data_IF_076345558772
#
_entry.id   IF_076345558772
#
_cell.length_a   1.000
_cell.length_b   1.000
_cell.length_c   1.000
_cell.angle_alpha   90.00
_cell.angle_beta   90.00
_cell.angle_gamma   90.00
#
_symmetry.space_group_name_H-M   'P 1'
#
loop_
_entity.id
_entity.type
_entity.pdbx_description
1 polymer ?
#
# COMPACT_ATOMS: atom_id res chain seq x y z
N UNK A 1 23.92 -37.91 72.61
CA UNK A 1 23.86 -39.04 71.54
C UNK A 1 23.44 -38.11 69.97
N UNK A 2 24.01 -38.04 69.20
CA UNK A 2 24.64 -38.61 68.45
C UNK A 2 23.24 -39.70 67.37
N UNK A 3 23.47 -39.68 65.93
CA UNK A 3 24.32 -38.63 65.04
C UNK A 3 24.09 -38.62 63.69
N UNK A 4 24.65 -37.88 62.72
CA UNK A 4 24.31 -37.41 61.11
C UNK A 4 24.13 -38.90 60.72
N UNK A 5 23.61 -38.64 59.08
CA UNK A 5 24.20 -37.62 58.00
C UNK A 5 23.17 -37.98 56.70
N UNK A 6 22.97 -37.33 55.58
CA UNK A 6 23.66 -36.59 54.66
C UNK A 6 22.47 -35.67 53.63
N UNK A 7 22.86 -34.77 52.93
CA UNK A 7 23.67 -34.49 51.05
C UNK A 7 23.74 -35.77 50.34
N UNK A 8 23.63 -35.60 49.25
CA UNK A 8 24.57 -34.81 48.02
C UNK A 8 23.30 -34.40 46.99
N UNK A 9 23.18 -33.21 46.47
CA UNK A 9 22.93 -33.10 44.93
C UNK A 9 22.21 -33.79 43.99
N UNK A 10 21.64 -33.14 42.56
CA UNK A 10 22.03 -31.98 41.75
C UNK A 10 21.06 -31.60 40.85
N UNK A 11 21.67 -30.52 40.12
CA UNK A 11 21.35 -29.49 38.82
C UNK A 11 20.20 -29.06 38.55
N UNK A 12 20.16 -28.09 37.56
CA UNK A 12 19.44 -28.22 36.46
C UNK A 12 17.68 -27.82 36.41
N UNK A 13 16.87 -27.15 36.38
CA UNK A 13 16.74 -26.26 34.85
C UNK A 13 16.17 -24.92 35.25
N UNK A 14 16.90 -23.86 34.34
CA UNK A 14 16.86 -22.72 34.26
C UNK A 14 15.27 -22.52 32.93
N UNK A 15 14.18 -22.13 34.09
CA UNK A 15 12.67 -21.73 32.98
C UNK A 15 12.99 -20.06 32.98
N UNK A 16 13.66 -19.50 32.01
CA UNK A 16 13.36 -18.26 31.69
C UNK A 16 11.40 -18.01 31.37
N UNK A 17 10.72 -16.94 32.55
CA UNK A 17 9.54 -16.95 31.99
C UNK A 17 10.36 -15.54 30.66
N UNK A 18 10.09 -15.81 29.37
CA UNK A 18 10.03 -14.40 28.66
C UNK A 18 8.55 -14.09 28.94
N UNK A 19 8.98 -12.62 29.53
CA UNK A 19 8.15 -11.66 28.89
C UNK A 19 8.31 -11.63 26.75
N UNK A 20 6.72 -12.01 26.74
CA UNK A 20 6.54 -11.99 25.56
C UNK A 20 6.24 -10.10 25.23
N UNK A 21 7.46 -10.02 24.56
CA UNK A 21 7.78 -8.51 24.31
C UNK A 21 6.22 -8.40 23.47
N UNK A 22 5.77 -6.96 23.55
CA UNK A 22 4.78 -6.44 23.02
C UNK A 22 5.44 -5.17 22.44
N UNK A 23 5.74 -6.00 21.03
CA UNK A 23 6.71 -4.92 20.43
C UNK A 23 5.57 -3.89 19.29
N UNK A 24 4.75 -3.16 20.44
CA UNK A 24 3.86 -2.33 19.94
C UNK A 24 4.83 -1.22 19.33
N UNK A 25 4.71 -1.30 17.62
CA UNK A 25 5.21 -0.64 16.79
C UNK A 25 5.43 1.28 17.23
N UNK A 26 6.49 1.58 16.87
CA UNK A 26 7.04 3.46 16.87
C UNK A 26 7.82 3.40 16.76
N UNK A 27 8.16 4.48 15.93
CA UNK A 27 9.41 5.01 15.53
C UNK A 27 10.75 4.69 15.61
N UNK A 28 11.32 4.10 16.80
CA UNK A 28 12.24 3.07 17.31
C UNK A 28 12.21 1.72 16.10
N UNK A 29 11.31 1.58 15.44
CA UNK A 29 11.44 0.32 14.84
C UNK A 29 12.71 0.27 13.80
N UNK A 30 13.16 1.45 13.24
CA UNK A 30 13.97 2.01 12.40
C UNK A 30 15.08 0.95 12.55
N UNK A 31 15.55 1.43 14.21
CA UNK A 31 16.88 1.14 14.44
C UNK A 31 16.81 -0.66 14.43
N UNK A 32 15.70 -1.02 14.58
CA UNK A 32 15.67 -2.95 14.98
C UNK A 32 15.35 -3.17 13.30
N UNK A 33 15.61 -2.51 12.25
CA UNK A 33 15.84 -3.03 10.73
C UNK A 33 17.01 -3.59 10.20
N UNK A 34 17.70 -4.40 9.70
CA UNK A 34 18.79 -4.87 8.89
C UNK A 34 19.33 -3.52 8.20
N UNK A 35 20.21 -2.96 8.57
CA UNK A 35 21.20 -1.82 8.07
C UNK A 35 21.47 -2.57 6.60
N UNK A 36 21.14 -1.76 5.68
CA UNK A 36 21.98 -2.16 4.17
C UNK A 36 22.93 -1.13 3.60
N UNK A 37 23.78 -1.09 3.37
CA UNK A 37 24.74 0.36 2.84
C UNK A 37 24.93 0.25 1.46
N UNK A 38 24.29 -0.40 0.88
CA UNK A 38 23.98 -0.26 -0.65
C UNK A 38 23.67 1.23 -0.96
N UNK A 39 23.99 1.74 -1.54
CA UNK A 39 23.68 3.42 -1.92
C UNK A 39 22.59 3.21 -2.77
N UNK A 40 21.63 2.28 -3.53
CA UNK A 40 21.01 1.89 -4.56
C UNK A 40 19.08 1.94 -3.89
N UNK A 41 19.83 1.17 -2.17
CA UNK A 41 19.06 0.88 -1.67
C UNK A 41 18.49 1.84 -0.04
N UNK A 42 20.00 2.08 -0.22
CA UNK A 42 19.96 2.84 1.16
C UNK A 42 18.84 4.14 1.29
N UNK A 43 18.24 4.22 3.20
CA UNK A 43 17.36 5.13 3.61
C UNK A 43 17.50 6.29 2.79
N UNK A 44 16.80 7.36 2.54
CA UNK A 44 17.13 8.96 2.72
C UNK A 44 16.27 9.42 2.58
N UNK A 45 16.06 10.33 3.76
CA UNK A 45 15.15 11.16 4.21
C UNK A 45 15.52 12.27 4.96
N UNK A 46 14.88 13.93 4.34
CA UNK A 46 14.88 14.81 4.08
C UNK A 46 13.81 15.51 5.94
N UNK A 47 14.05 16.68 6.35
CA UNK A 47 12.84 17.60 7.75
C UNK A 47 11.79 18.08 6.72
N UNK A 48 12.03 18.15 5.40
CA UNK A 48 10.84 18.59 4.64
C UNK A 48 9.35 17.78 5.07
N UNK A 49 8.04 18.80 4.93
CA UNK A 49 7.20 17.86 5.58
C UNK A 49 6.41 17.43 4.18
N UNK A 50 6.00 16.74 3.37
CA UNK A 50 5.52 15.73 2.71
C UNK A 50 4.91 16.42 1.31
N UNK A 51 5.62 16.79 0.73
CA UNK A 51 5.07 17.69 -0.55
C UNK A 51 3.93 16.90 -0.97
N UNK A 52 3.08 17.30 -1.64
CA UNK A 52 1.50 17.21 -2.93
C UNK A 52 1.91 17.76 -3.92
N UNK A 53 1.10 17.31 -4.96
CA UNK A 53 1.00 17.96 -6.42
C UNK A 53 0.55 19.54 -6.20
N UNK A 54 0.97 20.75 -6.55
CA UNK A 54 0.33 21.71 -6.93
C UNK A 54 -0.75 22.01 -7.53
N UNK A 55 -1.31 22.84 -7.23
CA UNK A 55 -2.83 23.38 -8.32
C UNK A 55 -3.98 22.20 -8.38
N UNK A 56 -3.77 21.10 -7.55
CA UNK A 56 -4.82 19.72 -7.59
C UNK A 56 -4.72 19.39 -9.05
N UNK A 57 -3.34 19.26 -9.52
CA UNK A 57 -3.24 18.45 -11.13
C UNK A 57 -4.00 17.25 -11.56
N UNK A 58 -5.06 17.27 -12.26
CA UNK A 58 -5.96 16.35 -12.66
C UNK A 58 -5.26 15.57 -13.37
N UNK A 59 -5.19 14.16 -12.82
CA UNK A 59 -4.36 13.50 -13.74
C UNK A 59 -4.94 12.43 -14.95
N UNK A 60 -4.69 12.84 -16.23
CA UNK A 60 -5.57 12.54 -17.35
C UNK A 60 -5.49 11.10 -17.70
N UNK A 61 -3.99 10.53 -18.11
CA UNK A 61 -3.74 8.88 -18.28
C UNK A 61 -2.29 8.34 -17.55
N UNK A 62 -2.28 7.41 -17.19
CA UNK A 62 -1.31 6.24 -16.51
C UNK A 62 -1.28 5.36 -18.02
N UNK A 63 0.32 5.39 -18.44
CA UNK A 63 0.81 4.65 -19.67
C UNK A 63 2.03 3.72 -19.37
N UNK A 64 2.00 2.74 -20.06
CA UNK A 64 3.54 2.11 -20.00
C UNK A 64 4.09 3.04 -21.00
N UNK A 65 5.43 3.25 -21.02
CA UNK A 65 6.17 4.34 -22.08
C UNK A 65 6.98 2.76 -23.41
N UNK A 66 5.85 3.27 -24.57
CA UNK A 66 6.68 2.83 -25.49
C UNK A 66 6.58 1.76 -25.80
N UNK A 67 5.66 1.19 -26.67
CA UNK A 67 5.38 -0.37 -27.46
C UNK A 67 4.83 0.54 -28.91
N UNK A 68 5.66 -0.29 -29.81
CA UNK A 68 4.98 0.30 -31.45
C UNK A 68 3.54 -0.68 -31.64
N UNK A 69 2.75 -1.15 -30.33
CA UNK A 69 1.88 -2.33 -30.88
C UNK A 69 0.93 -1.88 -29.16
N UNK A 70 0.10 -2.61 -29.40
CA UNK A 70 -1.21 -2.59 -28.57
C UNK A 70 -0.98 -2.24 -27.14
N UNK A 71 -1.13 -1.67 -26.06
CA UNK A 71 -0.43 -1.25 -24.80
C UNK A 71 -1.93 -1.34 -23.77
N UNK A 72 -1.60 -1.75 -22.70
CA UNK A 72 -2.93 -1.49 -21.65
C UNK A 72 -2.58 -0.08 -20.83
N UNK A 73 -3.58 0.70 -20.68
CA UNK A 73 -3.09 2.09 -19.81
C UNK A 73 -4.54 2.53 -19.34
N UNK A 74 -4.11 3.55 -18.44
CA UNK A 74 -5.15 4.15 -17.91
C UNK A 74 -5.78 5.30 -17.72
N UNK A 75 -7.22 5.36 -18.03
CA UNK A 75 -7.82 6.58 -18.36
C UNK A 75 -8.41 7.04 -16.68
N UNK A 76 -8.38 8.72 -16.52
CA UNK A 76 -8.64 9.39 -15.29
C UNK A 76 -10.45 10.08 -15.86
N UNK A 77 -11.38 9.69 -14.83
CA UNK A 77 -12.05 10.94 -15.46
C UNK A 77 -12.91 11.34 -14.47
N UNK A 78 -12.95 12.74 -14.48
CA UNK A 78 -13.55 13.62 -13.32
C UNK A 78 -15.21 14.07 -13.28
N UNK A 79 -16.17 14.04 -12.41
CA UNK A 79 -16.97 14.92 -12.20
C UNK A 79 -17.28 16.48 -12.15
N UNK A 80 -18.40 16.90 -12.27
CA UNK A 80 -18.32 18.33 -12.17
C UNK A 80 -17.69 19.32 -11.23
N UNK A 81 -17.89 18.31 -9.96
CA UNK A 81 -17.07 18.99 -8.52
C UNK A 81 -15.31 18.99 -8.54
N UNK A 82 -14.62 17.66 -9.73
CA UNK A 82 -12.90 17.71 -9.63
C UNK A 82 -13.14 16.65 -9.13
N UNK A 83 -14.21 15.52 -8.38
CA UNK A 83 -13.65 14.36 -7.74
C UNK A 83 -13.61 13.74 -9.25
N UNK A 84 -12.80 12.34 -8.62
CA UNK A 84 -12.50 11.38 -9.80
C UNK A 84 -13.81 10.81 -9.82
N UNK A 85 -14.27 10.33 -10.79
CA UNK A 85 -15.58 10.08 -10.94
C UNK A 85 -15.47 8.14 -11.84
N UNK A 86 -14.14 7.92 -12.72
CA UNK A 86 -14.33 6.82 -12.58
C UNK A 86 -12.54 6.79 -13.51
N UNK A 87 -12.09 5.63 -13.68
CA UNK A 87 -11.18 5.08 -13.75
C UNK A 87 -11.45 4.02 -14.92
N UNK A 88 -10.73 3.81 -16.25
CA UNK A 88 -10.99 2.97 -17.22
C UNK A 88 -9.67 2.24 -17.72
N UNK A 89 -10.19 1.22 -17.66
CA UNK A 89 -8.66 0.22 -18.12
C UNK A 89 -8.76 -0.10 -19.68
N UNK A 90 -8.36 0.86 -20.48
CA UNK A 90 -7.83 0.55 -22.09
C UNK A 90 -6.95 -0.04 -22.65
N UNK A 91 -7.39 -0.55 -23.66
CA UNK A 91 -6.31 -0.91 -24.51
C UNK A 91 -5.93 0.42 -25.25
N UNK A 92 -4.63 0.37 -26.19
CA UNK A 92 -4.42 1.50 -26.85
C UNK A 92 -3.76 1.34 -27.95
N UNK A 93 -4.15 1.91 -29.52
CA UNK A 93 -2.66 1.61 -30.21
C UNK A 93 -2.78 2.78 -30.73
N UNK A 94 -1.00 4.03 -30.16
CA UNK A 94 -0.36 4.75 -30.33
C UNK A 94 -1.39 5.82 -29.32
N UNK A 95 -2.07 6.47 -29.26
CA UNK A 95 -2.84 7.17 -28.84
C UNK A 95 -4.29 6.87 -28.58
N UNK A 96 -4.71 5.94 -30.19
CA UNK A 96 -6.19 5.63 -29.85
C UNK A 96 -6.88 4.25 -29.48
N UNK A 97 -7.66 5.16 -28.16
CA UNK A 97 -8.28 3.96 -27.78
C UNK A 97 -9.31 2.76 -27.95
N UNK A 98 -8.78 1.27 -28.13
CA UNK A 98 -9.25 0.27 -29.01
C UNK A 98 -10.21 -0.69 -28.47
N UNK A 99 -9.78 -0.76 -27.16
CA UNK A 99 -10.83 -1.67 -26.17
C UNK A 99 -11.14 -1.26 -25.07
N UNK A 100 -11.77 -1.52 -24.15
CA UNK A 100 -11.63 -1.05 -22.18
C UNK A 100 -12.39 -2.75 -21.53
N UNK A 101 -10.88 -3.22 -21.24
CA UNK A 101 -11.03 -3.76 -20.20
C UNK A 101 -12.01 -4.39 -19.09
N UNK A 102 -11.80 -3.14 -18.43
CA UNK A 102 -13.06 -3.30 -17.02
C UNK A 102 -12.77 -1.30 -16.79
N UNK A 103 -13.21 -1.03 -15.65
CA UNK A 103 -13.11 0.33 -14.88
C UNK A 103 -13.64 0.61 -13.83
N UNK A 104 -13.14 0.57 -12.76
CA UNK A 104 -13.74 1.52 -11.77
C UNK A 104 -14.57 2.76 -11.28
N UNK A 105 -15.62 2.46 -11.10
CA UNK A 105 -16.65 4.07 -10.57
C UNK A 105 -16.35 4.06 -9.33
N UNK A 106 -16.73 5.33 -8.60
CA UNK A 106 -16.41 6.22 -7.71
C UNK A 106 -17.63 7.35 -7.25
N UNK A 107 -18.14 6.96 -5.81
CA UNK A 107 -18.81 7.63 -5.43
C UNK A 107 -18.96 8.47 -4.35
N UNK A 108 -19.29 9.56 -4.09
CA UNK A 108 -18.77 10.23 -3.09
C UNK A 108 -20.28 10.69 -2.16
N UNK A 109 -20.34 10.72 -0.75
CA UNK A 109 -21.01 11.32 0.19
C UNK A 109 -21.20 12.84 -0.08
N UNK A 110 -22.38 13.66 0.92
CA UNK A 110 -22.39 14.94 0.55
C UNK A 110 -21.33 15.88 1.26
N UNK A 111 -20.38 15.35 1.93
CA UNK A 111 -19.03 15.18 3.30
C UNK A 111 -17.90 15.16 1.86
N UNK A 112 -17.77 15.02 1.12
CA UNK A 112 -16.92 14.80 -0.52
C UNK A 112 -16.15 13.70 -0.12
N UNK A 113 -16.38 12.52 0.98
CA UNK A 113 -15.87 11.55 0.80
C UNK A 113 -16.26 10.40 0.23
N UNK A 114 -14.85 9.51 -0.14
CA UNK A 114 -15.44 8.09 -1.08
C UNK A 114 -16.18 7.24 -0.38
N UNK A 115 -17.42 6.95 -0.51
CA UNK A 115 -18.29 5.75 0.03
C UNK A 115 -18.33 4.52 -0.48
N UNK A 116 -18.57 4.98 -2.01
CA UNK A 116 -18.50 3.02 -2.71
C UNK A 116 -17.32 3.53 -3.76
N UNK A 117 -16.75 2.16 -4.03
CA UNK A 117 -16.18 2.03 -5.68
C UNK A 117 -16.69 0.88 -6.09
N UNK A 118 -17.33 0.89 -7.41
CA UNK A 118 -17.55 -0.46 -7.96
C UNK A 118 -16.58 -1.13 -9.30
N UNK A 119 -16.19 -2.76 -8.88
CA UNK A 119 -15.31 -2.85 -10.15
C UNK A 119 -15.64 -3.58 -11.57
N UNK A 120 -15.62 -3.05 -12.59
CA UNK A 120 -16.36 -3.71 -13.80
C UNK A 120 -15.49 -3.96 -14.94
N UNK A 121 -15.37 -5.38 -14.93
CA UNK A 121 -14.48 -5.64 -16.12
C UNK A 121 -15.58 -6.45 -17.54
N UNK A 122 -14.86 -6.58 -18.58
CA UNK A 122 -15.32 -6.81 -19.69
C UNK A 122 -15.96 -8.43 -19.94
N UNK A 123 -16.93 -8.97 -20.39
CA UNK A 123 -17.37 -9.72 -20.15
C UNK A 123 -18.80 -9.55 -21.14
N UNK A 124 -18.35 -10.62 -22.13
CA UNK A 124 -19.24 -10.53 -23.58
C UNK A 124 -20.47 -11.62 -23.29
N UNK A 125 -20.32 -12.22 -22.04
CA UNK A 125 -21.30 -12.98 -22.07
C UNK A 125 -22.43 -12.29 -21.07
N UNK A 126 -22.03 -10.95 -21.19
CA UNK A 126 -23.16 -10.70 -20.49
C UNK A 126 -24.00 -9.18 -21.11
N UNK A 127 -25.36 -8.80 -21.11
CA UNK A 127 -25.97 -7.83 -22.16
C UNK A 127 -25.33 -6.58 -21.88
N UNK A 128 -24.61 -6.17 -20.97
CA UNK A 128 -23.93 -4.77 -20.55
C UNK A 128 -22.11 -4.65 -21.47
N UNK A 129 -22.34 -5.98 -21.58
CA UNK A 129 -20.89 -5.81 -21.78
C UNK A 129 -19.79 -6.32 -20.70
N UNK A 130 -20.35 -5.51 -19.61
CA UNK A 130 -19.05 -5.41 -18.07
C UNK A 130 -19.96 -6.55 -17.25
N UNK A 131 -19.31 -6.84 -16.66
CA UNK A 131 -19.97 -7.71 -14.95
C UNK A 131 -18.94 -6.81 -13.75
N UNK A 132 -19.72 -7.09 -12.73
CA UNK A 132 -19.10 -6.17 -11.53
C UNK A 132 -18.66 -7.18 -10.83
N UNK A 133 -17.40 -7.37 -10.66
CA UNK A 133 -16.56 -8.64 -9.79
C UNK A 133 -16.47 -8.10 -8.51
N UNK A 134 -16.21 -6.88 -7.98
CA UNK A 134 -16.08 -5.87 -6.78
C UNK A 134 -16.71 -5.15 -6.37
N UNK A 135 -17.36 -4.75 -5.16
CA UNK A 135 -17.96 -3.42 -4.67
C UNK A 135 -17.28 -2.94 -3.65
N UNK A 136 -16.52 -2.39 -3.34
CA UNK A 136 -15.97 -1.66 -2.24
C UNK A 136 -17.09 -0.66 -1.50
N UNK A 137 -16.81 -0.84 -0.32
CA UNK A 137 -17.94 0.45 0.44
C UNK A 137 -16.87 0.98 2.01
N UNK A 138 -16.99 2.13 2.07
CA UNK A 138 -15.77 2.87 2.66
C UNK A 138 -16.94 3.60 4.17
N UNK A 139 -16.61 3.46 4.82
CA UNK A 139 -17.19 3.61 6.69
C UNK A 139 -16.40 4.52 7.43
N UNK A 140 -16.58 5.69 7.47
CA UNK A 140 -16.13 6.87 8.18
C UNK A 140 -16.31 7.23 9.66
N UNK A 141 -15.15 7.49 10.40
CA UNK A 141 -16.00 8.12 11.95
C UNK A 141 -16.70 9.43 11.85
N UNK A 142 -17.12 9.92 13.29
CA UNK A 142 -17.44 11.18 13.33
C UNK A 142 -16.60 12.67 12.87
N UNK A 143 -15.24 12.15 12.83
CA UNK A 143 -14.05 12.75 12.79
C UNK A 143 -13.59 12.64 11.37
N UNK A 144 -14.22 11.91 10.63
CA UNK A 144 -13.77 11.61 9.24
C UNK A 144 -12.96 10.91 8.90
N UNK A 145 -12.16 10.40 9.43
CA UNK A 145 -11.46 9.54 9.29
C UNK A 145 -11.86 7.53 8.80
N UNK A 146 -11.44 7.75 7.98
CA UNK A 146 -11.84 5.99 7.84
C UNK A 146 -11.83 4.96 8.78
N UNK A 147 -12.44 4.31 8.58
CA UNK A 147 -12.42 3.27 9.94
C UNK A 147 -12.41 1.70 9.18
N UNK A 148 -13.62 1.71 8.37
CA UNK A 148 -13.36 0.49 8.06
C UNK A 148 -13.52 0.89 5.98
N UNK A 149 -12.98 -0.56 5.95
CA UNK A 149 -13.85 -0.63 4.00
C UNK A 149 -14.43 -2.16 4.18
N UNK A 150 -15.32 -2.16 3.19
CA UNK A 150 -15.49 -3.76 3.02
C UNK A 150 -15.57 -3.89 1.63
N UNK A 151 -14.90 -4.89 1.46
CA UNK A 151 -15.24 -5.18 0.01
C UNK A 151 -16.14 -7.03 -0.43
N UNK A 152 -17.07 -6.54 -1.01
CA UNK A 152 -18.05 -7.19 -1.72
C UNK A 152 -17.90 -7.50 -2.98
N UNK A 153 -17.89 -8.99 -3.39
CA UNK A 153 -17.63 -9.91 -4.46
C UNK A 153 -18.88 -10.45 -4.71
N UNK A 154 -19.95 -9.91 -5.50
CA UNK A 154 -21.30 -9.80 -6.16
C UNK A 154 -21.17 -11.38 -6.58
N UNK A 155 -20.22 -12.01 -7.14
CA UNK A 155 -20.01 -13.46 -8.49
C UNK A 155 -20.44 -14.54 -7.52
N UNK A 156 -19.71 -14.29 -6.34
CA UNK A 156 -19.58 -15.60 -5.55
C UNK A 156 -20.52 -15.14 -3.74
N UNK A 157 -20.71 -14.39 -3.96
CA UNK A 157 -22.09 -13.45 -2.36
C UNK A 157 -20.78 -13.97 -1.25
N UNK A 158 -19.82 -13.45 -1.57
CA UNK A 158 -18.55 -13.58 -0.12
C UNK A 158 -18.43 -11.76 -0.26
N UNK A 159 -17.85 -11.66 1.34
CA UNK A 159 -17.04 -10.40 1.44
C UNK A 159 -16.26 -10.51 2.42
N UNK A 160 -14.85 -9.74 2.21
CA UNK A 160 -14.17 -9.40 3.42
C UNK A 160 -14.18 -8.09 3.50
N UNK A 161 -13.09 -7.81 5.33
CA UNK A 161 -13.18 -6.47 5.31
C UNK A 161 -11.43 -6.16 5.65
N UNK A 162 -11.45 -4.60 5.79
CA UNK A 162 -10.42 -4.42 6.33
C UNK A 162 -10.59 -2.84 7.19
N UNK A 163 -9.70 -3.63 8.71
CA UNK A 163 -10.21 -2.44 9.66
C UNK A 163 -8.68 -1.48 9.39
N UNK A 164 -9.18 0.33 10.15
CA UNK A 164 -8.03 1.21 10.12
C UNK A 164 -8.02 1.69 11.58
N UNK A 165 -6.95 1.71 12.05
CA UNK A 165 -6.75 1.77 13.24
C UNK A 165 -5.60 3.32 13.46
N UNK A 166 -6.12 3.93 13.90
CA UNK A 166 -5.30 5.12 14.59
C UNK A 166 -4.27 5.74 16.06
N UNK A 167 -3.44 5.73 16.01
CA UNK A 167 -2.56 6.88 16.83
C UNK A 167 -2.06 7.84 16.58
N UNK A 168 -2.34 8.91 17.63
CA UNK A 168 -2.00 10.75 17.42
C UNK A 168 -2.19 11.27 15.97
N UNK A 169 -3.95 10.47 15.97
CA UNK A 169 -4.71 11.55 15.01
C UNK A 169 -3.68 10.49 12.95
N UNK A 170 -2.41 9.76 13.28
CA UNK A 170 -1.81 8.81 11.98
C UNK A 170 -2.48 8.11 12.26
N UNK A 171 -2.63 7.07 10.86
CA UNK A 171 -2.67 5.74 10.62
C UNK A 171 -2.06 4.98 10.95
N UNK A 172 -2.18 3.88 12.67
CA UNK A 172 -1.59 2.97 13.27
C UNK A 172 -1.48 1.48 12.21
N UNK A 173 -2.62 0.72 12.03
CA UNK A 173 -2.60 -0.14 11.26
C UNK A 173 -3.75 -0.49 10.60
N UNK A 174 -3.54 -0.66 9.25
CA UNK A 174 -4.51 -1.68 8.91
C UNK A 174 -4.62 -3.48 9.04
N UNK A 175 -5.74 -4.26 9.38
CA UNK A 175 -6.13 -4.95 9.50
C UNK A 175 -6.94 -5.78 8.47
N UNK A 176 -6.61 -6.73 7.93
CA UNK A 176 -7.30 -7.76 6.75
C UNK A 176 -8.04 -8.86 7.30
N UNK A 177 -9.49 -8.80 7.43
CA UNK A 177 -10.63 -9.90 7.50
C UNK A 177 -10.65 -10.47 6.53
N UNK A 178 -10.93 -12.17 6.00
CA UNK A 178 -10.68 -12.38 5.24
C UNK A 178 -12.20 -13.39 5.30
N UNK A 179 -13.22 -14.25 4.04
CA UNK A 179 -14.43 -13.53 4.13
C UNK A 179 -15.18 -15.26 5.24
N UNK A 180 -14.26 -15.45 6.25
CA UNK A 180 -14.40 -16.25 7.55
C UNK A 180 -14.80 -15.11 8.41
N UNK A 181 -14.43 -14.27 8.35
CA UNK A 181 -14.22 -13.17 9.41
C UNK A 181 -13.21 -13.07 10.85
N UNK A 182 -11.98 -13.98 10.16
CA UNK A 182 -10.58 -13.78 10.75
C UNK A 182 -9.89 -13.04 10.32
N UNK A 183 -9.49 -12.76 11.38
CA UNK A 183 -8.01 -11.94 10.85
C UNK A 183 -6.61 -12.61 9.77
N UNK A 184 -6.48 -12.41 8.55
CA UNK A 184 -5.54 -12.72 7.90
C UNK A 184 -4.11 -12.57 7.72
N UNK A 185 -3.51 -10.99 7.96
CA UNK A 185 -2.83 -10.35 7.54
C UNK A 185 -2.96 -8.98 8.22
N UNK A 186 -2.15 -8.21 8.70
CA UNK A 186 -1.89 -6.68 8.52
C UNK A 186 -1.28 -5.96 8.68
N UNK A 187 -0.86 -4.69 8.00
CA UNK A 187 0.02 -3.76 8.01
C UNK A 187 -0.02 -2.31 9.08
N UNK A 188 1.35 -2.63 10.15
CA UNK A 188 1.77 -0.77 10.54
C UNK A 188 2.55 0.04 9.66
N UNK A 189 2.16 1.11 10.26
CA UNK A 189 2.59 2.63 9.47
C UNK A 189 3.94 2.97 10.73
N UNK A 190 5.18 3.35 10.07
CA UNK A 190 5.64 4.23 10.96
C UNK A 190 5.91 5.55 10.03
N UNK A 191 6.14 6.64 11.14
CA UNK A 191 6.22 7.88 10.11
C UNK A 191 7.30 8.59 11.42
N UNK A 192 7.65 9.53 10.43
CA UNK A 192 9.23 10.78 10.81
C UNK A 192 8.65 11.64 11.75
N UNK A 193 9.14 12.65 12.20
CA UNK A 193 8.83 13.61 13.32
C UNK A 193 8.20 15.17 12.53
N UNK A 194 8.20 14.70 11.12
CA UNK A 194 7.50 16.30 10.40
C UNK A 194 6.17 15.27 9.95
N UNK A 195 5.93 13.65 10.23
CA UNK A 195 4.66 12.68 9.84
C UNK A 195 4.71 12.24 8.38
N UNK A 196 5.70 12.22 8.07
CA UNK A 196 6.53 11.09 6.16
C UNK A 196 6.15 9.96 6.78
N UNK A 197 5.29 9.28 6.19
CA UNK A 197 5.08 7.94 6.40
C UNK A 197 6.57 6.86 5.81
N UNK A 198 7.63 6.71 6.69
CA UNK A 198 8.74 5.96 5.94
C UNK A 198 8.94 4.71 5.92
N UNK A 199 7.60 3.86 6.39
CA UNK A 199 8.19 2.49 6.83
C UNK A 199 6.50 2.28 6.93
N UNK A 200 6.21 0.94 5.82
CA UNK A 200 5.15 -0.01 6.20
C UNK A 200 5.55 -1.37 6.59
N UNK A 201 5.25 -2.20 7.48
CA UNK A 201 5.54 -3.38 8.02
C UNK A 201 4.65 -4.24 7.78
N UNK A 202 4.57 -5.85 6.74
CA UNK A 202 3.20 -6.05 6.63
C UNK A 202 3.96 -7.74 7.00
N UNK A 203 2.36 -8.25 8.14
CA UNK A 203 2.68 -9.50 9.02
C UNK A 203 1.59 -10.37 8.72
N UNK A 204 1.24 -11.70 8.77
CA UNK A 204 0.91 -12.51 8.98
C UNK A 204 -0.41 -12.00 10.66
N UNK A 205 -1.26 -12.78 10.50
CA UNK A 205 -2.16 -12.72 11.82
C UNK A 205 -1.34 -13.19 13.03
N UNK A 206 -0.57 -14.47 12.83
CA UNK A 206 0.49 -14.35 13.80
C UNK A 206 1.36 -13.43 14.70
N UNK A 207 1.91 -12.61 13.69
CA UNK A 207 2.86 -11.57 14.17
C UNK A 207 3.91 -11.85 13.26
N UNK A 208 3.73 -12.98 12.36
CA UNK A 208 5.07 -13.28 11.27
C UNK A 208 5.25 -12.09 10.70
N UNK A 209 6.40 -11.36 10.85
CA UNK A 209 6.99 -10.62 9.56
C UNK A 209 6.97 -11.34 7.79
N UNK A 210 6.37 -10.48 6.82
CA UNK A 210 6.07 -11.05 5.49
C UNK A 210 7.51 -10.42 4.66
N UNK A 211 7.32 -9.02 4.76
CA UNK A 211 7.92 -8.10 4.02
C UNK A 211 7.73 -6.72 4.81
N UNK A 212 8.92 -5.94 4.81
CA UNK A 212 8.72 -4.45 5.39
C UNK A 212 9.37 -3.55 4.04
N UNK A 213 8.36 -2.52 4.05
CA UNK A 213 8.92 -1.11 2.39
C UNK A 213 9.18 0.29 3.47
N UNK A 214 10.70 0.77 2.96
CA UNK A 214 10.94 1.83 3.08
C UNK A 214 10.65 3.28 2.25
N UNK A 215 10.45 3.68 2.54
CA UNK A 215 9.99 5.22 1.75
C UNK A 215 11.17 6.37 1.83
N UNK A 216 11.66 7.06 0.66
CA UNK A 216 13.02 7.88 1.25
C UNK A 216 12.51 9.42 0.49
N UNK A 217 13.04 10.41 1.28
CA UNK A 217 12.06 11.26 0.91
C UNK A 217 13.48 12.48 0.33
N UNK A 218 12.99 13.15 -0.74
CA UNK A 218 14.05 13.88 -1.07
C UNK A 218 13.16 15.17 -1.45
N UNK A 219 13.36 16.81 -0.71
CA UNK A 219 12.60 17.74 -0.97
C UNK A 219 10.77 17.62 -0.78
N UNK A 220 11.39 16.45 0.31
CA UNK A 220 9.37 16.25 1.05
C UNK A 220 8.47 15.17 -0.08
N UNK A 221 9.38 15.09 -1.04
CA UNK A 221 8.75 13.78 -2.39
C UNK A 221 9.18 12.33 -2.40
N UNK A 222 8.12 11.43 -2.30
CA UNK A 222 8.75 10.10 -2.16
C UNK A 222 9.47 10.03 -3.60
N UNK A 223 10.81 10.02 -3.62
CA UNK A 223 11.77 9.58 -4.52
C UNK A 223 12.09 7.56 -4.61
N UNK A 224 12.09 7.35 -3.62
CA UNK A 224 12.35 5.86 -3.86
C UNK A 224 11.30 5.56 -2.82
N UNK A 225 11.12 4.17 -2.93
CA UNK A 225 10.41 2.98 -2.34
C UNK A 225 11.33 1.87 -2.19
N UNK A 226 11.78 0.76 -1.24
CA UNK A 226 12.36 -0.18 -1.20
C UNK A 226 11.34 -1.12 -0.35
N UNK A 227 11.16 -2.28 -1.31
CA UNK A 227 10.68 -3.39 -0.43
C UNK A 227 11.79 -4.16 0.32
N UNK A 228 11.97 -5.03 1.43
CA UNK A 228 12.81 -5.77 1.70
C UNK A 228 12.48 -7.21 2.11
N UNK A 229 12.88 -7.84 2.22
CA UNK A 229 12.40 -9.48 3.08
C UNK A 229 12.60 -9.40 4.25
N UNK A 230 11.84 -10.09 5.19
CA UNK A 230 12.20 -10.09 6.63
C UNK A 230 13.43 -10.36 7.47
N UNK A 231 14.62 -10.65 6.35
CA UNK A 231 15.87 -10.70 6.60
C UNK A 231 16.75 -9.70 6.17
N UNK A 232 16.14 -8.82 5.70
CA UNK A 232 16.71 -7.35 5.05
C UNK A 232 17.52 -7.28 3.24
N UNK A 233 16.98 -8.90 2.67
CA UNK A 233 17.47 -8.52 1.23
C UNK A 233 16.42 -8.07 0.93
N UNK A 234 16.67 -7.13 -0.05
CA UNK A 234 16.15 -6.13 -0.70
C UNK A 234 15.41 -6.75 -1.73
N UNK A 235 14.08 -6.93 -2.37
CA UNK A 235 13.40 -7.29 -3.14
C UNK A 235 13.08 -6.60 -4.18
N UNK A 236 12.75 -5.09 -4.28
CA UNK A 236 12.17 -4.67 -4.95
C UNK A 236 12.37 -3.20 -4.74
N UNK A 237 12.59 -2.53 -5.76
CA UNK A 237 12.94 -0.89 -5.25
C UNK A 237 11.96 -0.45 -7.10
N UNK A 238 11.14 0.98 -6.01
CA UNK A 238 10.77 1.51 -6.94
C UNK A 238 10.85 3.18 -6.59
N UNK A 239 11.18 3.51 -7.88
CA UNK A 239 11.86 5.21 -8.20
C UNK A 239 11.05 6.15 -8.43
N UNK A 240 10.50 7.40 -7.92
CA UNK A 240 9.42 8.11 -8.57
C UNK A 240 10.27 9.50 -9.17
N UNK A 241 9.62 9.92 -10.05
CA UNK A 241 10.15 11.45 -10.91
C UNK A 241 9.23 11.97 -10.66
N UNK A 242 9.42 13.66 -10.64
CA UNK A 242 8.50 14.74 -10.57
C UNK A 242 8.33 15.79 -11.44
N UNK A 243 7.73 16.31 -11.52
CA UNK A 243 7.64 17.63 -12.13
C UNK A 243 8.06 18.68 -11.36
N UNK A 244 7.99 20.18 -11.73
CA UNK A 244 8.53 21.35 -11.25
C UNK A 244 7.21 21.75 -10.29
N UNK A 245 5.90 20.96 -10.55
CA UNK A 245 4.56 21.45 -9.76
C UNK A 245 4.54 20.45 -8.63
N UNK A 246 5.70 19.24 -8.99
CA UNK A 246 5.13 18.30 -7.42
C UNK A 246 4.18 17.19 -7.97
N UNK A 247 4.06 17.02 -9.19
CA UNK A 247 3.63 15.43 -10.25
C UNK A 247 4.31 14.63 -10.49
N UNK A 248 3.57 13.53 -10.26
CA UNK A 248 4.62 11.98 -10.31
C UNK A 248 4.21 11.96 -11.68
N UNK A 249 5.61 12.20 -12.43
CA UNK A 249 5.46 12.19 -13.78
C UNK A 249 5.61 10.90 -14.38
N UNK A 250 6.40 10.25 -13.28
CA UNK A 250 6.98 8.42 -13.74
C UNK A 250 7.61 8.26 -12.55
N UNK A 251 7.08 6.32 -12.52
CA UNK A 251 7.55 5.51 -11.40
C UNK A 251 7.74 4.13 -12.29
N UNK A 252 8.93 4.03 -11.70
CA UNK A 252 9.64 3.02 -12.01
C UNK A 252 10.39 1.24 -11.27
N UNK A 253 9.46 0.64 -11.66
CA UNK A 253 9.59 -0.56 -10.31
C UNK A 253 10.48 -1.81 -10.87
N UNK A 254 11.63 -1.81 -10.17
CA UNK A 254 12.76 -3.22 -10.49
C UNK A 254 12.93 -3.91 -9.60
N UNK A 255 12.50 -5.41 -10.16
CA UNK A 255 12.61 -6.17 -8.78
C UNK A 255 14.24 -7.04 -8.86
N UNK A 256 14.64 -6.74 -7.55
CA UNK A 256 16.19 -6.91 -7.52
C UNK A 256 16.39 -8.46 -7.18
N UNK A 257 15.56 -9.60 -6.89
CA UNK A 257 15.73 -10.74 -7.03
C UNK A 257 15.45 -11.70 -7.80
N UNK A 258 16.31 -12.52 -8.68
CA UNK A 258 16.03 -13.65 -9.86
C UNK A 258 14.52 -14.08 -9.15
N UNK A 259 13.81 -14.69 -8.34
CA UNK A 259 13.35 -15.82 -7.73
C UNK A 259 11.55 -14.72 -7.54
N UNK A 260 11.51 -13.84 -7.95
CA UNK A 260 10.28 -12.58 -8.07
C UNK A 260 9.55 -13.20 -9.25
N UNK A 261 8.22 -13.16 -8.82
CA UNK A 261 6.90 -13.49 -9.77
C UNK A 261 6.38 -12.26 -10.10
N UNK A 262 6.98 -11.39 -9.99
CA UNK A 262 6.90 -9.85 -10.62
C UNK A 262 7.40 -9.48 -11.92
N UNK A 263 7.05 -8.39 -12.66
CA UNK A 263 7.94 -7.91 -13.41
C UNK A 263 8.46 -6.61 -13.14
N UNK A 264 9.46 -6.10 -13.53
CA UNK A 264 9.56 -4.85 -13.91
C UNK A 264 8.49 -4.46 -14.53
N UNK A 265 8.13 -2.84 -14.04
CA UNK A 265 7.24 -1.85 -14.82
C UNK A 265 7.68 -0.37 -14.79
N UNK A 266 7.40 0.39 -15.96
CA UNK A 266 7.63 1.41 -15.91
C UNK A 266 5.82 2.65 -16.10
N UNK A 267 5.77 2.79 -15.14
CA UNK A 267 4.30 4.10 -15.10
C UNK A 267 4.72 5.21 -15.91
N UNK A 268 4.43 6.00 -16.61
CA UNK A 268 4.09 7.11 -16.88
C UNK A 268 2.85 7.86 -16.65
N UNK A 269 2.70 9.30 -16.18
CA UNK A 269 1.77 9.78 -15.91
C UNK A 269 1.40 11.12 -16.32
N UNK A 270 0.69 11.16 -17.19
CA UNK A 270 0.24 12.77 -18.13
C UNK A 270 -0.70 13.23 -17.02
N UNK A 271 -0.93 14.93 -17.26
CA UNK A 271 -2.11 15.57 -16.28
C UNK A 271 -2.67 16.00 -17.13
N UNK A 272 -3.93 16.83 -17.28
CA UNK A 272 -4.48 17.73 -17.34
C UNK A 272 -4.05 18.96 -17.65
N UNK A 273 -3.76 19.92 -18.39
CA UNK A 273 -2.90 21.57 -18.51
C UNK A 273 -3.67 22.30 -17.37
N UNK A 274 -3.01 22.56 -16.64
CA UNK A 274 -3.88 23.84 -15.79
C UNK A 274 -4.34 25.11 -16.37
N UNK A 275 -5.65 25.36 -16.25
CA UNK A 275 -6.01 26.37 -16.93
C UNK A 275 -6.23 27.78 -16.27
#
# INVERSE_FOLDING_TARGET
MTIATTHIWTLLVCLLFFISGITSCDSSDLDKLPVNENPEVAFVNDDVPQRLSLNNARLKRMISPASNSAYSGKIYEYNDEGQLSRISNCLFEGEAITDTLGYNVYQYNVDKQLVMTNNFNANKNTSTGFINLQTQVYIYSNDGKLEKKITHYPVISQSEYTLYKYKNNMLDRKEHYGTSGVLENYTTHSYDKVGKLILECHYMANNQLINYTQHSFIDGLNTRSVTFSPTGEALRKVINTYDSNYNLIRSESSELVLYSSRSNFTAQYEYDNAQ
#
